data_IF_702588004905
#
_entry.id   IF_702588004905
#
_cell.length_a   1.000
_cell.length_b   1.000
_cell.length_c   1.000
_cell.angle_alpha   90.00
_cell.angle_beta   90.00
_cell.angle_gamma   90.00
#
_symmetry.space_group_name_H-M   'P 1'
#
loop_
_entity.id
_entity.type
_entity.pdbx_description
1 polymer ?
#
# COMPACT_ATOMS: atom_id res chain seq x y z
N UNK A 1 14.20 -26.84 -7.06
CA UNK A 1 12.78 -28.01 -6.56
C UNK A 1 11.77 -26.67 -5.63
N UNK A 2 10.92 -26.69 -6.30
CA UNK A 2 9.73 -25.84 -5.89
C UNK A 2 9.47 -26.00 -4.43
N UNK A 3 9.12 -25.36 -3.47
CA UNK A 3 8.57 -24.84 -2.02
C UNK A 3 7.58 -24.18 -2.02
N UNK A 4 6.16 -25.24 -1.96
CA UNK A 4 4.85 -24.88 -1.85
C UNK A 4 4.74 -25.60 -0.85
N UNK A 5 3.30 -25.32 0.51
CA UNK A 5 2.37 -26.14 1.47
C UNK A 5 1.12 -25.55 1.46
N UNK A 6 0.65 -26.63 1.93
CA UNK A 6 -0.80 -26.66 1.48
C UNK A 6 -0.99 -25.86 3.08
N UNK A 7 -1.82 -24.57 2.86
CA UNK A 7 -2.20 -23.94 3.71
C UNK A 7 -3.83 -24.20 5.20
N UNK A 8 -4.11 -24.63 3.65
CA UNK A 8 -5.82 -24.84 4.47
C UNK A 8 -6.68 -25.38 3.15
N UNK A 9 -7.17 -26.39 3.98
CA UNK A 9 -8.46 -27.50 2.70
C UNK A 9 -9.51 -26.80 3.40
N UNK A 10 -10.05 -25.83 2.31
CA UNK A 10 -11.49 -24.76 2.75
C UNK A 10 -12.60 -26.17 1.69
N UNK A 11 -12.97 -26.63 2.44
CA UNK A 11 -14.26 -27.44 2.02
C UNK A 11 -13.95 -28.33 0.97
N UNK A 12 -14.63 -28.38 -0.80
CA UNK A 12 -14.39 -29.12 -1.65
C UNK A 12 -13.26 -28.75 -2.22
N UNK A 13 -12.86 -27.44 -1.71
CA UNK A 13 -11.99 -26.70 -2.61
C UNK A 13 -10.34 -26.07 -1.73
N UNK A 14 -9.22 -26.45 -2.34
CA UNK A 14 -8.13 -26.47 -1.65
C UNK A 14 -7.57 -25.09 -1.95
N UNK A 15 -6.44 -24.56 -0.52
CA UNK A 15 -6.24 -23.39 -0.45
C UNK A 15 -4.63 -23.81 -0.14
N UNK A 16 -3.58 -23.21 -1.41
CA UNK A 16 -2.56 -23.94 -1.42
C UNK A 16 -1.49 -22.31 -1.34
N UNK A 17 -0.33 -22.58 -0.66
CA UNK A 17 0.33 -21.10 -0.16
C UNK A 17 2.22 -22.27 -0.98
N UNK A 18 2.40 -21.08 -2.36
CA UNK A 18 3.81 -21.57 -2.94
C UNK A 18 4.47 -19.91 -2.57
N UNK A 19 5.52 -20.85 -1.98
CA UNK A 19 6.33 -19.57 -1.41
C UNK A 19 7.46 -19.60 -2.37
N UNK A 20 8.05 -20.61 -3.47
CA UNK A 20 9.39 -20.55 -4.43
C UNK A 20 9.20 -21.40 -4.94
N UNK A 21 10.21 -20.88 -6.22
CA UNK A 21 9.98 -22.23 -7.18
C UNK A 21 8.94 -22.83 -8.41
N UNK A 22 8.85 -23.35 -8.86
CA UNK A 22 7.88 -23.24 -10.23
C UNK A 22 6.92 -24.71 -9.85
N UNK A 23 5.51 -24.43 -9.62
CA UNK A 23 4.79 -25.59 -9.73
C UNK A 23 3.94 -25.65 -10.55
N UNK A 24 3.31 -26.96 -11.16
CA UNK A 24 2.59 -27.09 -12.18
C UNK A 24 1.15 -27.65 -11.99
N UNK A 25 0.01 -27.41 -11.66
CA UNK A 25 -1.24 -27.82 -10.97
C UNK A 25 -1.96 -28.22 -12.15
N UNK A 26 -2.87 -29.01 -12.09
CA UNK A 26 -3.89 -29.88 -12.73
C UNK A 26 -4.79 -29.98 -11.71
N UNK A 27 -6.12 -29.19 -12.05
CA UNK A 27 -7.01 -29.16 -10.98
C UNK A 27 -8.13 -29.61 -11.70
N UNK A 28 -9.30 -30.46 -11.51
CA UNK A 28 -9.80 -30.88 -12.11
C UNK A 28 -11.15 -29.47 -12.31
N UNK A 29 -11.94 -30.07 -13.06
CA UNK A 29 -13.10 -28.94 -13.06
C UNK A 29 -14.07 -29.22 -12.06
N UNK A 30 -13.87 -28.03 -11.23
CA UNK A 30 -15.16 -28.25 -9.48
C UNK A 30 -16.49 -27.62 -9.99
N UNK A 31 -17.77 -28.40 -9.74
CA UNK A 31 -18.55 -28.13 -9.97
C UNK A 31 -19.13 -26.92 -8.85
N UNK A 32 -20.18 -26.01 -9.53
CA UNK A 32 -20.73 -25.38 -8.13
C UNK A 32 -19.97 -23.72 -8.07
N UNK A 33 -19.77 -22.84 -7.06
CA UNK A 33 -19.31 -22.21 -6.91
C UNK A 33 -17.64 -22.36 -5.75
N UNK A 34 -17.09 -23.74 -6.00
CA UNK A 34 -16.10 -24.34 -5.44
C UNK A 34 -14.94 -23.70 -6.32
N UNK A 35 -14.01 -23.25 -6.02
CA UNK A 35 -12.88 -22.72 -6.47
C UNK A 35 -11.16 -22.87 -5.63
N UNK A 36 -10.19 -23.58 -6.61
CA UNK A 36 -9.28 -23.78 -5.93
C UNK A 36 -8.41 -22.42 -6.22
N UNK A 37 -7.56 -21.80 -4.90
CA UNK A 37 -7.17 -21.01 -4.71
C UNK A 37 -5.57 -20.89 -4.33
N UNK A 38 -4.32 -20.46 -5.22
CA UNK A 38 -3.20 -20.93 -5.18
C UNK A 38 -3.00 -19.24 -4.68
N UNK A 39 -2.09 -19.52 -3.29
CA UNK A 39 -1.39 -18.04 -2.77
C UNK A 39 -0.30 -18.19 -3.12
N UNK A 40 0.23 -16.79 -3.58
CA UNK A 40 2.27 -16.20 -3.69
C UNK A 40 2.63 -15.29 -2.92
N UNK A 41 3.67 -15.04 -2.49
CA UNK A 41 3.73 -13.61 -1.66
C UNK A 41 3.30 -12.65 -2.38
N UNK A 42 2.76 -12.57 -3.52
CA UNK A 42 2.79 -10.91 -4.45
C UNK A 42 1.10 -11.50 -5.08
N UNK A 43 0.30 -12.48 -5.58
CA UNK A 43 -0.73 -12.83 -5.87
C UNK A 43 -1.49 -13.70 -5.66
N UNK A 44 -2.70 -13.91 -6.21
CA UNK A 44 -3.70 -14.94 -5.70
C UNK A 44 -4.60 -14.94 -6.99
N UNK A 45 -4.29 -16.34 -6.94
CA UNK A 45 -4.83 -17.15 -8.11
C UNK A 45 -5.94 -17.84 -8.12
N UNK A 46 -7.07 -17.73 -8.66
CA UNK A 46 -8.40 -18.25 -8.05
C UNK A 46 -8.80 -19.24 -9.61
N UNK A 47 -8.91 -20.89 -9.23
CA UNK A 47 -9.11 -21.62 -10.21
C UNK A 47 -10.14 -22.17 -10.24
N UNK A 48 -11.16 -22.76 -11.18
CA UNK A 48 -12.34 -23.39 -11.23
C UNK A 48 -12.03 -24.68 -11.94
N UNK A 49 -11.15 -24.83 -12.72
CA UNK A 49 -11.01 -26.25 -13.54
C UNK A 49 -9.91 -26.43 -14.38
N UNK A 50 -8.59 -25.85 -14.34
CA UNK A 50 -7.83 -25.87 -14.89
C UNK A 50 -6.49 -26.12 -14.92
N UNK A 51 -5.29 -26.66 -16.15
CA UNK A 51 -4.22 -26.86 -16.39
C UNK A 51 -3.52 -25.58 -15.90
N UNK A 52 -2.88 -25.26 -15.15
CA UNK A 52 -1.82 -23.83 -15.23
C UNK A 52 -0.80 -24.37 -14.14
N UNK A 53 0.16 -23.53 -15.10
CA UNK A 53 1.78 -22.98 -13.90
C UNK A 53 1.79 -22.04 -13.42
N UNK A 54 2.71 -22.04 -12.29
CA UNK A 54 2.88 -20.85 -11.52
C UNK A 54 4.34 -21.25 -11.03
N UNK A 55 5.06 -19.74 -11.28
CA UNK A 55 6.19 -19.77 -10.84
C UNK A 55 6.91 -18.25 -10.47
N UNK A 56 7.29 -18.96 -8.91
CA UNK A 56 7.92 -17.63 -8.14
C UNK A 56 9.32 -17.45 -8.68
N UNK A 57 9.96 -16.46 -9.30
CA UNK A 57 11.58 -16.21 -9.86
C UNK A 57 11.62 -14.84 -8.85
N UNK A 58 12.15 -15.03 -7.97
CA UNK A 58 12.89 -14.07 -6.96
C UNK A 58 11.35 -13.32 -6.24
N UNK A 59 11.12 -11.50 -7.12
CA UNK A 59 10.38 -11.22 -6.53
C UNK A 59 8.55 -11.28 -7.53
N UNK A 60 9.13 -11.81 -8.69
CA UNK A 60 7.84 -12.21 -9.51
C UNK A 60 7.12 -13.41 -9.55
N UNK A 61 5.80 -13.20 -9.78
CA UNK A 61 5.40 -14.23 -9.69
C UNK A 61 4.65 -14.77 -11.66
N UNK A 62 4.62 -15.58 -11.64
CA UNK A 62 4.58 -15.57 -13.03
C UNK A 62 3.39 -16.99 -13.40
N UNK A 63 1.99 -17.04 -13.43
CA UNK A 63 1.42 -17.80 -14.02
C UNK A 63 1.24 -17.73 -15.71
N UNK A 64 0.69 -18.83 -15.95
CA UNK A 64 0.80 -19.43 -17.23
C UNK A 64 -0.24 -20.33 -17.43
N UNK A 65 -1.36 -20.05 -18.15
CA UNK A 65 -2.78 -20.96 -18.19
C UNK A 65 -2.40 -21.65 -19.44
N UNK A 66 -2.70 -23.70 -19.56
CA UNK A 66 -2.70 -24.07 -20.47
C UNK A 66 -4.33 -24.21 -21.01
N UNK A 67 -5.04 -24.30 -20.10
CA UNK A 67 -6.31 -25.00 -20.58
C UNK A 67 -7.15 -24.61 -19.18
N UNK A 68 -8.43 -23.74 -20.45
CA UNK A 68 -9.71 -22.94 -19.41
C UNK A 68 -9.56 -21.81 -18.74
N UNK A 69 -9.77 -21.08 -17.46
CA UNK A 69 -10.08 -20.19 -17.01
C UNK A 69 -9.32 -19.88 -15.83
N UNK A 70 -8.60 -18.75 -15.82
CA UNK A 70 -7.64 -18.91 -14.24
C UNK A 70 -8.47 -17.05 -13.91
N UNK A 71 -8.29 -16.82 -12.83
CA UNK A 71 -8.60 -15.77 -11.94
C UNK A 71 -7.57 -15.11 -11.26
N UNK A 72 -6.42 -14.29 -11.72
CA UNK A 72 -5.40 -13.61 -11.01
C UNK A 72 -5.86 -12.16 -10.53
N UNK A 73 -5.42 -12.12 -9.21
CA UNK A 73 -5.37 -10.69 -8.98
C UNK A 73 -4.11 -10.61 -8.08
N UNK A 74 -3.97 -9.44 -7.98
CA UNK A 74 -2.76 -9.26 -6.89
C UNK A 74 -3.36 -9.55 -4.89
N UNK A 75 -2.39 -9.66 -4.40
CA UNK A 75 -2.79 -9.81 -3.00
C UNK A 75 -3.44 -9.00 -2.00
N UNK A 76 -3.53 -7.50 -2.49
CA UNK A 76 -4.20 -6.10 -2.05
C UNK A 76 -5.47 -6.49 -3.13
N UNK A 77 -5.95 -7.41 -3.81
CA UNK A 77 -7.57 -7.41 -4.47
C UNK A 77 -7.28 -7.01 -5.72
N UNK A 78 -6.28 -5.76 -5.77
CA UNK A 78 -6.41 -4.99 -7.10
C UNK A 78 -6.11 -5.41 -7.93
N UNK A 79 -6.22 -4.75 -9.86
CA UNK A 79 -6.34 -5.51 -11.02
C UNK A 79 -6.50 -7.37 -10.85
N UNK A 80 -8.24 -7.20 -10.65
CA UNK A 80 -8.36 -8.81 -11.39
C UNK A 80 -7.90 -8.93 -12.77
N UNK A 81 -7.39 -10.30 -12.95
CA UNK A 81 -7.54 -10.47 -14.34
C UNK A 81 -7.65 -12.05 -14.66
N UNK A 82 -8.62 -12.25 -15.76
CA UNK A 82 -9.02 -13.67 -16.02
C UNK A 82 -7.76 -14.00 -17.55
N UNK A 83 -7.00 -14.72 -17.11
CA UNK A 83 -6.29 -15.60 -18.08
C UNK A 83 -7.19 -16.64 -18.76
N UNK A 84 -7.05 -16.91 -20.23
CA UNK A 84 -7.60 -17.78 -20.89
C UNK A 84 -6.09 -18.96 -20.88
N UNK A 85 -6.91 -20.08 -21.57
CA UNK A 85 -5.72 -21.00 -22.58
C UNK A 85 -4.75 -20.21 -23.35
N UNK A 86 -3.71 -20.61 -23.37
CA UNK A 86 -2.51 -19.94 -24.22
C UNK A 86 -2.27 -18.48 -23.72
N UNK A 87 -2.93 -18.09 -22.83
CA UNK A 87 -2.47 -16.93 -22.02
C UNK A 87 -1.62 -16.97 -20.77
N UNK A 88 -0.74 -16.30 -20.49
CA UNK A 88 0.52 -15.87 -19.31
C UNK A 88 0.51 -14.71 -18.74
N UNK A 89 0.73 -14.42 -17.58
CA UNK A 89 0.86 -13.01 -17.18
C UNK A 89 1.56 -13.21 -15.94
N UNK A 90 3.05 -12.16 -15.83
CA UNK A 90 3.91 -12.27 -14.49
C UNK A 90 3.11 -10.96 -13.62
N UNK A 91 3.10 -11.37 -12.45
CA UNK A 91 2.68 -10.05 -11.61
C UNK A 91 4.44 -10.18 -11.19
N UNK A 92 5.18 -9.26 -11.58
CA UNK A 92 5.99 -8.63 -10.86
C UNK A 92 5.47 -7.41 -9.40
N UNK A 93 6.00 -7.53 -8.46
CA UNK A 93 5.96 -6.27 -7.71
C UNK A 93 6.22 -5.05 -8.49
N UNK A 94 5.21 -4.28 -8.97
CA UNK A 94 5.19 -3.96 -9.50
C UNK A 94 5.61 -2.67 -9.27
N UNK A 95 7.11 -1.74 -9.67
CA UNK A 95 7.57 -0.37 -8.86
C UNK A 95 6.30 0.79 -9.01
N UNK A 96 5.20 0.34 -9.61
CA UNK A 96 4.09 1.10 -9.88
C UNK A 96 3.31 1.43 -8.76
N UNK A 97 3.29 0.72 -7.51
CA UNK A 97 2.65 1.15 -6.34
C UNK A 97 3.62 1.93 -5.74
N UNK A 98 4.66 2.50 -5.95
CA UNK A 98 5.37 3.72 -5.62
C UNK A 98 4.95 4.72 -6.52
N UNK A 99 4.28 5.82 -5.74
CA UNK A 99 4.14 6.63 -6.65
C UNK A 99 4.94 7.28 -7.70
N UNK A 100 4.42 7.81 -9.28
CA UNK A 100 5.87 7.67 -10.21
C UNK A 100 7.06 8.56 -9.84
N UNK A 101 7.79 7.85 -10.27
CA UNK A 101 9.18 8.21 -9.59
C UNK A 101 9.62 9.16 -10.81
N UNK A 102 9.60 10.57 -10.18
CA UNK A 102 10.16 11.35 -10.98
C UNK A 102 11.35 11.04 -11.56
N UNK A 103 11.49 11.08 -12.97
CA UNK A 103 12.63 10.74 -13.59
C UNK A 103 13.68 12.09 -13.28
N UNK A 104 15.02 11.80 -11.99
CA UNK A 104 16.28 12.48 -12.89
C UNK A 104 16.03 14.04 -12.76
N UNK A 105 16.09 14.86 -11.52
CA UNK A 105 16.90 15.39 -10.93
C UNK A 105 16.58 16.05 -9.63
N UNK A 106 17.88 15.77 -8.63
CA UNK A 106 17.52 16.28 -7.19
C UNK A 106 16.66 15.30 -6.37
N UNK A 107 16.44 15.38 -5.00
CA UNK A 107 15.21 15.13 -4.17
C UNK A 107 14.13 15.63 -4.51
N UNK A 108 12.85 15.12 -4.81
CA UNK A 108 11.85 15.46 -5.01
C UNK A 108 11.49 16.79 -4.01
N UNK A 109 11.18 18.21 -4.98
CA UNK A 109 11.12 19.04 -4.14
C UNK A 109 10.39 19.47 -3.03
N UNK A 110 9.06 18.71 -2.96
CA UNK A 110 8.57 18.28 -1.79
C UNK A 110 9.45 17.65 -0.36
N UNK A 111 10.20 17.30 -0.40
CA UNK A 111 11.26 16.63 0.71
C UNK A 111 12.62 17.31 0.83
N UNK A 112 12.88 18.90 0.05
CA UNK A 112 13.55 19.70 0.19
C UNK A 112 12.68 20.76 1.60
N UNK A 113 11.60 20.89 1.16
CA UNK A 113 10.74 21.92 1.90
C UNK A 113 10.43 21.23 3.35
N UNK A 114 9.81 19.98 3.48
CA UNK A 114 10.15 19.35 4.62
C UNK A 114 11.36 19.45 5.43
N UNK A 115 12.60 18.83 4.80
CA UNK A 115 13.75 19.45 5.33
C UNK A 115 14.48 20.51 5.71
N UNK A 116 14.06 21.80 4.91
CA UNK A 116 13.76 22.89 5.31
C UNK A 116 13.03 23.23 6.42
N UNK A 117 11.91 22.58 6.76
CA UNK A 117 11.00 22.82 7.82
C UNK A 117 11.44 22.35 9.03
N UNK A 118 11.86 21.18 9.24
CA UNK A 118 12.50 20.24 9.94
C UNK A 118 13.44 21.23 10.47
N UNK A 119 14.81 21.55 9.89
CA UNK A 119 15.66 22.47 10.20
C UNK A 119 15.58 23.68 10.97
N UNK A 120 14.45 24.83 10.19
CA UNK A 120 13.86 25.80 10.98
C UNK A 120 13.53 25.56 12.02
N UNK A 121 12.82 24.11 12.43
CA UNK A 121 11.97 23.99 13.85
C UNK A 121 13.14 23.42 14.69
N UNK A 122 14.03 22.53 14.24
CA UNK A 122 15.01 22.25 14.67
C UNK A 122 16.10 23.42 15.78
N UNK A 123 16.11 24.48 14.68
CA UNK A 123 16.41 25.60 15.34
C UNK A 123 15.77 27.20 16.20
N UNK A 124 14.44 26.42 16.10
CA UNK A 124 13.92 27.25 16.88
C UNK A 124 13.55 28.83 16.09
N UNK A 125 13.95 28.26 14.77
CA UNK A 125 13.97 29.99 13.87
C UNK A 125 12.49 29.68 13.17
N UNK A 126 11.78 31.16 12.97
CA UNK A 126 10.76 31.22 11.82
C UNK A 126 9.47 29.84 11.71
N UNK A 127 9.21 29.71 12.78
CA UNK A 127 7.77 28.45 13.04
C UNK A 127 6.91 28.90 11.73
N UNK A 128 6.56 29.99 11.39
CA UNK A 128 5.65 30.73 10.35
C UNK A 128 6.26 30.18 9.01
N UNK A 129 7.22 30.25 8.82
CA UNK A 129 8.08 29.63 7.40
C UNK A 129 8.19 28.01 7.38
N UNK A 130 8.72 27.87 8.45
CA UNK A 130 8.23 26.02 8.39
C UNK A 130 7.41 25.33 8.55
N UNK A 131 5.73 26.24 9.11
CA UNK A 131 4.57 26.19 8.56
C UNK A 131 4.17 26.22 7.08
N UNK A 132 4.09 26.97 6.40
CA UNK A 132 4.26 27.26 5.15
C UNK A 132 4.73 26.24 3.85
N UNK A 133 6.42 25.68 4.53
CA UNK A 133 6.31 24.42 3.43
C UNK A 133 5.99 23.47 3.67
N UNK A 134 5.94 23.05 4.89
CA UNK A 134 4.18 21.91 5.62
C UNK A 134 3.59 21.96 4.71
N UNK A 135 2.78 23.27 4.62
CA UNK A 135 1.66 23.55 3.70
C UNK A 135 1.60 23.23 2.44
N UNK A 136 2.83 23.58 1.39
CA UNK A 136 2.90 23.42 0.17
C UNK A 136 3.32 22.20 -0.17
N UNK A 137 4.03 21.49 0.95
CA UNK A 137 3.86 19.93 0.41
C UNK A 137 2.83 18.77 0.53
N UNK A 138 1.89 19.66 1.53
CA UNK A 138 0.74 18.71 1.87
C UNK A 138 -0.09 19.11 0.89
N UNK A 139 -0.09 20.42 0.13
CA UNK A 139 -1.05 20.80 -1.39
C UNK A 139 -0.11 19.86 -2.20
N UNK A 140 0.57 19.47 -2.21
CA UNK A 140 1.57 19.28 -3.71
C UNK A 140 1.66 17.82 -3.48
N UNK A 141 2.17 17.29 -2.62
CA UNK A 141 1.80 15.65 -1.97
C UNK A 141 1.43 14.80 -1.12
N UNK A 142 -0.33 15.20 -1.09
CA UNK A 142 -1.36 14.90 -0.19
C UNK A 142 -0.67 13.76 0.49
N UNK A 143 -0.68 12.65 -0.68
CA UNK A 143 -0.03 11.16 0.06
C UNK A 143 1.19 10.94 -0.20
N UNK A 144 1.92 11.93 -0.23
CA UNK A 144 3.39 12.05 -0.17
C UNK A 144 3.89 10.92 0.78
N UNK A 145 5.52 10.49 1.00
CA UNK A 145 6.10 9.25 2.26
C UNK A 145 6.29 10.50 3.25
N UNK A 146 6.43 11.75 3.08
CA UNK A 146 6.38 12.53 4.94
C UNK A 146 5.11 13.02 4.91
N UNK A 147 3.95 13.03 4.16
CA UNK A 147 2.48 13.58 4.39
C UNK A 147 1.99 13.21 5.94
N UNK A 148 2.66 12.05 6.79
CA UNK A 148 2.42 11.99 8.46
C UNK A 148 3.42 12.86 9.20
N UNK A 149 4.56 13.34 8.48
CA UNK A 149 5.55 14.16 9.13
C UNK A 149 5.19 15.09 9.34
N UNK A 150 4.87 15.93 7.71
CA UNK A 150 4.48 17.28 7.51
C UNK A 150 2.81 17.44 8.43
N UNK A 151 2.08 16.91 8.45
CA UNK A 151 0.95 16.98 9.00
C UNK A 151 0.95 17.21 10.55
N UNK A 152 2.10 16.36 11.03
CA UNK A 152 1.86 16.25 12.45
C UNK A 152 3.03 17.51 12.87
N UNK A 153 4.05 17.65 12.23
CA UNK A 153 4.21 19.19 12.55
C UNK A 153 3.36 20.22 12.27
N UNK A 154 2.75 20.12 11.11
CA UNK A 154 1.87 21.31 10.83
C UNK A 154 0.78 21.13 11.37
N UNK A 155 0.34 20.46 12.10
CA UNK A 155 -1.02 20.30 13.50
C UNK A 155 0.20 21.20 14.72
N UNK A 156 1.30 20.33 14.78
CA UNK A 156 1.79 21.37 16.16
C UNK A 156 2.66 22.26 16.37
N UNK A 157 2.82 23.22 14.72
CA UNK A 157 3.04 24.23 14.63
C UNK A 157 1.95 25.26 14.81
N UNK A 158 0.88 24.60 14.45
CA UNK A 158 -0.35 25.70 14.45
C UNK A 158 -0.91 25.62 16.01
N UNK A 159 -0.52 24.82 17.01
CA UNK A 159 -0.81 24.68 18.34
C UNK A 159 -0.07 25.74 19.21
N UNK A 160 1.33 25.66 18.82
CA UNK A 160 2.41 26.70 19.28
C UNK A 160 2.06 28.05 18.51
N UNK A 161 1.44 27.77 17.62
CA UNK A 161 1.08 29.75 17.18
C UNK A 161 0.05 30.11 17.94
N UNK A 162 -1.01 29.45 18.65
CA UNK A 162 -2.43 29.37 19.10
C UNK A 162 -3.30 29.75 17.93
N UNK A 163 -3.15 28.89 16.73
CA UNK A 163 -4.16 29.03 15.59
C UNK A 163 -5.05 28.01 15.82
N UNK A 164 -5.60 27.60 16.73
CA UNK A 164 -6.92 26.62 17.02
C UNK A 164 -7.29 26.29 16.05
N UNK A 165 -8.05 26.70 15.33
CA UNK A 165 -8.91 26.39 13.75
C UNK A 165 -7.91 25.48 12.89
N UNK A 166 -6.65 26.23 12.76
CA UNK A 166 -5.92 25.31 11.73
C UNK A 166 -5.16 24.41 12.55
N UNK A 167 -4.95 24.49 13.53
CA UNK A 167 -4.76 22.73 14.33
C UNK A 167 -5.98 21.70 14.06
N UNK A 168 -6.86 22.45 14.54
CA UNK A 168 -8.16 21.49 14.83
C UNK A 168 -8.22 20.79 13.51
N UNK A 169 -7.86 21.64 12.28
CA UNK A 169 -8.49 20.98 10.75
C UNK A 169 -7.10 19.77 10.25
N UNK A 170 -5.80 20.32 10.80
CA UNK A 170 -4.95 19.27 10.37
C UNK A 170 -4.57 18.35 11.85
N UNK A 171 -5.37 18.39 12.61
CA UNK A 171 -5.04 16.84 13.72
C UNK A 171 -6.73 16.01 13.19
N UNK A 172 -7.66 16.47 12.99
CA UNK A 172 -8.50 15.51 11.67
C UNK A 172 -8.19 15.43 11.16
N UNK A 173 -7.33 16.19 10.00
CA UNK A 173 -6.71 15.21 8.88
C UNK A 173 -6.01 14.21 8.99
N UNK A 174 -4.97 14.20 9.72
CA UNK A 174 -3.98 13.53 10.59
C UNK A 174 -4.87 12.34 11.01
N UNK A 175 -5.32 11.88 11.99
CA UNK A 175 -6.61 11.45 12.76
C UNK A 175 -6.90 10.52 11.50
N UNK A 176 -7.83 11.09 10.48
CA UNK A 176 -8.77 10.06 9.51
C UNK A 176 -7.57 9.59 8.70
N UNK A 177 -6.83 9.98 8.09
CA UNK A 177 -5.52 9.16 7.03
C UNK A 177 -4.77 8.63 7.93
N UNK A 178 -4.38 8.55 9.19
CA UNK A 178 -3.52 8.05 9.75
C UNK A 178 -3.65 7.31 10.98
N UNK A 179 -5.26 6.34 10.85
CA UNK A 179 -5.58 5.87 12.19
C UNK A 179 -4.86 5.18 13.17
N UNK A 180 -3.88 4.31 12.50
CA UNK A 180 -2.89 3.09 13.34
C UNK A 180 -1.93 3.80 13.93
N UNK A 181 -1.40 5.47 13.75
CA UNK A 181 -0.51 5.62 13.90
C UNK A 181 0.05 5.95 15.85
N UNK A 182 1.25 5.66 15.90
CA UNK A 182 1.09 5.96 17.69
C UNK A 182 1.19 7.38 18.22
N UNK A 183 1.54 8.13 17.39
CA UNK A 183 1.20 10.32 16.96
C UNK A 183 -0.34 10.42 17.14
N UNK A 184 -1.13 9.56 16.93
CA UNK A 184 -2.75 9.63 16.51
C UNK A 184 -3.09 10.11 17.81
N UNK A 185 -3.01 9.23 18.82
CA UNK A 185 -3.02 8.93 19.98
C UNK A 185 -2.91 10.33 21.07
N UNK A 186 -1.89 11.04 20.27
CA UNK A 186 -1.22 12.16 21.01
C UNK A 186 -2.14 13.53 20.05
N UNK A 187 -2.35 13.64 19.29
CA UNK A 187 -3.14 14.55 18.62
C UNK A 187 -4.94 14.39 18.89
N UNK A 188 -5.84 13.30 19.43
CA UNK A 188 -6.52 13.24 19.38
C UNK A 188 -6.69 13.51 21.13
N UNK A 189 -6.20 13.34 21.62
CA UNK A 189 -5.99 13.38 23.27
C UNK A 189 -6.37 15.14 23.46
N UNK A 190 -5.75 15.88 22.38
CA UNK A 190 -5.59 17.45 22.28
C UNK A 190 -6.70 18.06 21.17
N UNK A 191 -7.76 17.42 20.62
CA UNK A 191 -8.82 17.23 20.16
C UNK A 191 -9.74 18.18 20.58
N UNK A 192 -10.03 17.69 22.38
CA UNK A 192 -10.95 18.60 22.99
C UNK A 192 -10.83 19.94 23.31
N UNK A 193 -9.28 20.02 23.29
CA UNK A 193 -8.97 21.28 23.72
C UNK A 193 -8.73 22.36 23.23
N UNK A 194 -9.43 22.04 21.73
CA UNK A 194 -8.91 22.67 20.60
C UNK A 194 -10.13 23.31 20.19
N UNK A 195 -10.78 22.93 20.72
CA UNK A 195 -12.62 22.83 20.30
C UNK A 195 -13.60 22.09 19.51
N UNK A 196 -12.97 20.98 19.32
CA UNK A 196 -13.50 19.77 19.16
C UNK A 196 -14.67 19.57 19.96
N UNK A 197 -16.09 20.06 19.44
CA UNK A 197 -17.41 19.59 20.13
C UNK A 197 -17.68 17.77 19.40
#
# INVERSE_FOLDING_TARGET
>A
GARWQVVEALGDGQRVALSAGAAEFAVQPLRGDDAYVVETPQARVRVVGTRFRVAVEGACTAVAVSEGVVQVSRLDGTEPASLTAGQQRRICPSPAAQPPRAGVLGPPPGQAWVQQALELIGRGEQPAQARTLMERYLAAYPDGPLAQEALYYAARLALEAGDRPAALARARAFVQRFPDSHRTAWLEGRLPELGAE
#
